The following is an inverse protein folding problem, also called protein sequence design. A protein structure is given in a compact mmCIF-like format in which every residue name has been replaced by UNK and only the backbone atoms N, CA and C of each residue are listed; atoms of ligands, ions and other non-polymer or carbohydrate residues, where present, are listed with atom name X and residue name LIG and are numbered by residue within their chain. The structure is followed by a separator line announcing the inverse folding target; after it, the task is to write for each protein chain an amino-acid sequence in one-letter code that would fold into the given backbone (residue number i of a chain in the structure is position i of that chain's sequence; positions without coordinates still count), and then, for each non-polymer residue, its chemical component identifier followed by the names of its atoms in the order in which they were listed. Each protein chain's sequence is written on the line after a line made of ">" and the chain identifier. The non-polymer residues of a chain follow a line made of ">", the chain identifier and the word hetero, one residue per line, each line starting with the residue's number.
data_IF_920871606876
#
_entry.id   IF_920871606876
#
_cell.length_a   1.000
_cell.length_b   1.000
_cell.length_c   1.000
_cell.angle_alpha   90.00
_cell.angle_beta   90.00
_cell.angle_gamma   90.00
#
_symmetry.space_group_name_H-M   'P 1'
#
loop_
_entity.id
_entity.type
_entity.pdbx_description
1 polymer ?
#
# COMPACT_ATOMS: atom_id res chain seq x y z
N UNK A 1 7.74 20.17 -12.73
CA UNK A 1 7.53 19.34 -11.59
C UNK A 1 7.05 18.40 -11.59
N UNK A 2 6.66 17.60 -10.57
CA UNK A 2 5.96 16.12 -10.42
C UNK A 2 5.13 15.99 -11.58
N UNK A 3 4.07 16.43 -12.21
CA UNK A 3 3.23 16.31 -12.83
C UNK A 3 3.94 16.15 -14.41
N UNK A 4 4.95 17.03 -15.10
CA UNK A 4 5.70 17.42 -15.71
C UNK A 4 6.61 15.91 -16.00
N UNK A 5 7.67 15.45 -14.43
CA UNK A 5 7.50 14.50 -14.86
C UNK A 5 7.20 13.20 -15.08
N UNK A 6 6.01 12.74 -14.57
CA UNK A 6 4.78 11.54 -14.52
C UNK A 6 4.77 11.68 -16.31
N UNK A 7 4.23 13.13 -16.74
CA UNK A 7 4.15 12.57 -18.20
C UNK A 7 5.28 12.57 -19.34
N UNK A 8 6.45 13.06 -19.07
CA UNK A 8 7.50 12.64 -19.82
C UNK A 8 7.93 11.06 -19.55
N UNK A 9 7.80 10.44 -18.31
CA UNK A 9 8.09 8.92 -17.90
C UNK A 9 7.19 8.18 -19.17
N UNK A 10 5.60 8.28 -18.94
CA UNK A 10 4.74 7.91 -19.60
C UNK A 10 5.15 7.84 -20.99
N UNK A 11 5.29 9.25 -21.37
CA UNK A 11 5.46 9.22 -23.31
C UNK A 11 7.00 8.74 -23.79
N UNK A 12 8.58 8.80 -22.59
CA UNK A 12 9.36 7.92 -23.16
C UNK A 12 9.35 6.32 -22.86
N UNK A 13 8.42 6.11 -21.62
CA UNK A 13 8.93 4.15 -21.03
C UNK A 13 7.90 3.61 -21.29
N UNK A 14 6.71 4.55 -21.65
CA UNK A 14 5.25 3.71 -21.68
C UNK A 14 4.74 3.57 -19.80
N UNK A 15 3.40 3.27 -19.76
CA UNK A 15 2.94 2.94 -18.32
C UNK A 15 3.58 2.24 -17.33
N UNK A 16 3.78 2.53 -16.10
CA UNK A 16 4.23 2.40 -14.97
C UNK A 16 4.06 0.61 -14.74
N UNK A 17 5.45 -0.21 -14.90
CA UNK A 17 5.14 -1.55 -14.82
C UNK A 17 4.27 -1.44 -13.85
N UNK A 18 4.45 -0.89 -12.43
CA UNK A 18 3.99 -1.24 -11.19
C UNK A 18 3.92 -0.07 -10.19
N UNK A 19 3.53 0.01 -8.92
CA UNK A 19 3.30 1.35 -7.94
C UNK A 19 5.03 1.62 -7.15
N UNK A 20 5.58 0.12 -6.92
CA UNK A 20 7.00 1.06 -6.64
C UNK A 20 7.98 1.69 -7.95
N UNK A 21 7.54 1.41 -9.13
CA UNK A 21 8.32 2.40 -10.03
C UNK A 21 7.54 3.78 -10.12
N UNK A 22 6.46 4.12 -9.94
CA UNK A 22 5.64 5.22 -10.19
C UNK A 22 5.91 6.24 -8.63
N UNK A 23 5.87 4.90 -7.36
CA UNK A 23 6.11 5.75 -6.58
C UNK A 23 7.99 6.44 -6.25
N UNK A 24 8.97 5.69 -6.65
CA UNK A 24 10.17 6.38 -7.08
C UNK A 24 10.30 7.31 -7.87
N UNK A 25 9.66 7.27 -9.40
CA UNK A 25 9.66 9.02 -9.97
C UNK A 25 9.05 9.93 -9.33
N UNK A 26 8.04 9.63 -8.58
CA UNK A 26 6.57 10.75 -7.87
C UNK A 26 7.86 11.09 -7.07
N UNK A 27 8.99 10.45 -6.11
CA UNK A 27 9.91 10.62 -4.88
C UNK A 27 10.58 11.42 -5.44
N UNK A 28 11.83 11.12 -6.66
CA UNK A 28 12.69 11.97 -7.00
C UNK A 28 12.16 13.22 -7.35
N UNK A 29 11.13 13.57 -8.13
CA UNK A 29 10.87 14.39 -8.47
C UNK A 29 9.40 15.47 -7.79
N UNK A 30 9.43 15.43 -6.20
CA UNK A 30 9.11 16.03 -5.30
C UNK A 30 9.75 16.92 -4.60
N UNK A 31 9.13 18.52 -4.75
CA UNK A 31 10.30 19.23 -3.95
C UNK A 31 10.36 19.63 -2.64
N UNK A 32 9.02 19.03 -1.83
CA UNK A 32 8.93 19.64 -0.41
C UNK A 32 8.31 18.50 -0.06
N UNK A 33 8.29 17.98 1.28
CA UNK A 33 7.43 17.11 2.15
C UNK A 33 8.26 16.51 3.42
N UNK A 34 7.88 16.32 4.15
CA UNK A 34 8.06 15.70 5.36
C UNK A 34 8.44 14.43 5.22
N UNK A 35 7.68 13.92 4.48
CA UNK A 35 7.52 12.33 4.42
C UNK A 35 7.85 12.08 2.90
N UNK A 36 8.55 12.76 2.45
CA UNK A 36 8.69 12.87 0.51
C UNK A 36 7.89 11.16 -0.48
N UNK A 37 9.43 10.22 0.38
CA UNK A 37 8.59 8.39 0.04
C UNK A 37 7.35 7.93 0.49
N UNK A 38 6.46 8.66 1.72
CA UNK A 38 5.53 8.36 1.99
C UNK A 38 4.10 8.53 0.91
N UNK A 39 4.55 10.31 0.84
CA UNK A 39 4.00 10.99 -0.12
C UNK A 39 3.41 10.55 -1.30
N UNK A 40 4.65 9.78 -2.11
CA UNK A 40 5.07 9.41 -3.56
C UNK A 40 4.62 8.25 -3.35
N UNK A 41 4.82 6.88 -2.39
CA UNK A 41 3.98 5.94 -2.64
C UNK A 41 2.15 6.01 -2.66
N UNK A 42 1.78 7.37 -1.35
CA UNK A 42 0.26 7.23 -1.52
C UNK A 42 -0.20 7.67 -2.76
N UNK A 43 0.47 8.67 -3.61
CA UNK A 43 0.71 9.15 -4.76
C UNK A 43 0.28 8.41 -5.79
N UNK A 44 1.23 7.47 -6.06
CA UNK A 44 1.56 6.58 -6.65
C UNK A 44 0.43 5.33 -6.81
N UNK A 45 -0.13 5.26 -5.78
CA UNK A 45 -1.14 3.91 -5.69
C UNK A 45 -2.35 4.31 -6.28
N UNK A 46 -2.91 6.30 -6.32
CA UNK A 46 -3.74 6.74 -7.31
C UNK A 46 -3.65 6.54 -8.43
N UNK A 47 -2.46 6.60 -8.86
CA UNK A 47 -2.31 6.07 -10.44
C UNK A 47 -2.62 4.77 -11.31
N UNK A 48 -2.57 3.83 -10.24
CA UNK A 48 -3.78 2.43 -10.64
C UNK A 48 -4.84 2.89 -11.05
N UNK A 49 -5.66 3.65 -10.50
CA UNK A 49 -6.87 4.01 -10.89
C UNK A 49 -6.67 4.56 -12.27
N UNK A 50 -6.28 5.18 -12.60
CA UNK A 50 -6.08 6.39 -13.52
C UNK A 50 -5.38 5.42 -15.07
N UNK A 51 -6.50 5.56 -15.99
CA UNK A 51 -6.46 4.10 -17.12
C UNK A 51 -4.71 5.34 -17.76
N UNK A 52 -4.50 3.94 -18.53
CA UNK A 52 -2.89 4.83 -19.38
C UNK A 52 -1.84 5.09 -18.27
N UNK A 53 -1.72 5.37 -17.01
CA UNK A 53 -0.62 5.98 -16.45
C UNK A 53 0.07 4.07 -15.81
N UNK A 54 -0.68 3.31 -15.31
CA UNK A 54 0.03 1.65 -15.33
C UNK A 54 -0.37 0.70 -16.14
N UNK A 55 0.44 -0.13 -16.24
CA UNK A 55 0.17 -1.32 -16.74
C UNK A 55 -1.24 -2.51 -16.52
N UNK A 56 -1.70 -2.93 -17.56
CA UNK A 56 -2.86 -4.05 -17.00
C UNK A 56 -2.41 -4.77 -15.58
N UNK A 57 -1.33 -5.39 -15.48
CA UNK A 57 -0.84 -5.67 -14.36
C UNK A 57 -0.24 -5.89 -13.33
N UNK A 58 0.16 -4.24 -13.19
CA UNK A 58 0.88 -3.35 -12.74
C UNK A 58 0.56 -3.32 -10.96
N UNK A 59 -0.26 -4.13 -10.35
CA UNK A 59 -0.70 -3.96 -9.11
C UNK A 59 0.19 -4.96 -8.09
N UNK A 60 1.27 -5.45 -8.83
CA UNK A 60 2.12 -6.77 -8.10
C UNK A 60 2.98 -6.28 -7.09
N UNK A 61 3.33 -5.16 -7.30
CA UNK A 61 4.55 -4.73 -6.23
C UNK A 61 4.06 -3.37 -5.83
N UNK A 62 3.80 -3.49 -4.51
CA UNK A 62 3.78 -1.79 -3.17
C UNK A 62 4.37 -1.92 -2.60
N UNK A 63 4.86 -1.41 -2.17
CA UNK A 63 5.89 -0.76 -0.89
C UNK A 63 4.89 -0.59 0.33
N UNK A 64 5.16 -1.25 1.17
CA UNK A 64 4.35 -1.49 2.52
C UNK A 64 4.78 -0.08 3.32
N UNK A 65 4.07 0.88 3.48
CA UNK A 65 4.00 1.69 4.87
C UNK A 65 4.50 1.16 6.24
N UNK A 66 4.86 2.19 7.03
CA UNK A 66 4.75 1.80 8.12
C UNK A 66 3.87 1.15 8.70
N UNK A 67 2.72 1.50 8.58
CA UNK A 67 1.22 1.08 9.27
C UNK A 67 1.25 -0.66 8.75
N UNK A 68 1.12 -0.38 7.48
CA UNK A 68 1.01 -2.24 7.03
C UNK A 68 2.29 -3.17 7.19
N UNK A 69 3.45 -2.68 7.24
CA UNK A 69 4.36 -3.60 8.21
C UNK A 69 4.09 -4.13 9.54
N UNK A 70 3.36 -3.20 10.76
CA UNK A 70 3.02 -3.59 11.73
C UNK A 70 1.71 -4.21 11.44
N UNK A 71 1.06 -4.19 10.49
CA UNK A 71 -0.58 -4.99 10.29
C UNK A 71 0.29 -6.70 10.27
N UNK A 72 1.58 -6.27 8.89
CA UNK A 72 1.58 -8.22 8.56
C UNK A 72 2.31 -8.55 9.45
N UNK A 73 2.89 -8.07 10.69
CA UNK A 73 3.51 -8.38 11.48
C UNK A 73 2.38 -9.07 13.19
N UNK A 74 1.49 -8.14 12.93
CA UNK A 74 0.57 -9.12 13.58
C UNK A 74 -0.50 -10.24 13.00
N UNK A 75 -0.38 -10.09 11.91
CA UNK A 75 -0.77 -11.06 11.07
C UNK A 75 -0.16 -12.51 11.13
N UNK A 76 1.19 -12.54 11.14
CA UNK A 76 2.06 -13.42 11.07
C UNK A 76 2.58 -13.45 12.47
N UNK A 77 2.24 -12.98 13.78
CA UNK A 77 2.11 -13.50 14.89
C UNK A 77 0.89 -14.42 15.32
N UNK A 78 -0.04 -13.93 15.13
CA UNK A 78 -1.63 -14.59 14.88
C UNK A 78 -1.71 -16.16 13.69
N UNK A 79 -0.16 -16.68 13.25
CA UNK A 79 -0.43 -17.59 12.57
C UNK A 79 0.67 -18.21 13.04
N UNK A 80 1.13 -17.99 13.80
CA UNK A 80 2.37 -18.44 14.47
C UNK A 80 1.87 -19.79 15.08
N UNK A 81 2.51 -20.75 14.29
CA UNK A 81 2.24 -21.94 14.06
C UNK A 81 1.97 -22.96 13.12
N UNK A 82 1.77 -22.11 12.40
CA UNK A 82 0.88 -22.16 10.36
C UNK A 82 1.68 -22.04 9.73
N UNK A 83 2.96 -22.15 8.68
CA UNK A 83 3.39 -21.66 7.90
C UNK A 83 4.00 -20.52 8.02
N UNK A 84 5.37 -20.18 7.62
CA UNK A 84 5.98 -18.85 7.07
C UNK A 84 5.72 -18.23 6.22
N UNK A 85 5.13 -16.93 5.76
CA UNK A 85 4.46 -16.18 5.15
C UNK A 85 6.00 -15.69 3.99
N UNK A 86 6.80 -16.71 4.09
CA UNK A 86 8.03 -16.10 2.97
C UNK A 86 8.65 -14.66 3.27
N UNK A 87 8.77 -13.92 2.34
CA UNK A 87 9.14 -12.52 2.40
C UNK A 87 8.33 -11.83 2.13
N UNK A 88 8.21 -10.58 2.49
CA UNK A 88 7.02 -9.57 2.72
C UNK A 88 6.46 -9.15 1.39
N UNK A 89 6.86 -9.83 -0.29
CA UNK A 89 6.17 -9.50 -1.23
C UNK A 89 5.55 -11.12 -1.15
N UNK A 90 5.94 -12.48 -0.74
CA UNK A 90 4.88 -13.93 -0.44
C UNK A 90 3.68 -13.51 0.36
N UNK A 91 4.16 -12.98 1.27
CA UNK A 91 3.02 -12.40 2.29
C UNK A 91 1.81 -11.49 1.73
N UNK A 92 2.69 -10.97 0.90
CA UNK A 92 1.38 -9.75 0.21
C UNK A 92 0.41 -10.59 -0.31
N UNK A 93 1.13 -11.14 -1.69
CA UNK A 93 0.48 -12.25 -2.64
C UNK A 93 -0.40 -12.88 -1.92
N UNK A 94 -0.11 -14.01 -0.66
CA UNK A 94 -0.79 -14.97 0.08
C UNK A 94 -2.34 -14.41 0.66
N UNK A 95 -1.32 -12.92 1.07
CA UNK A 95 -3.17 -12.51 1.71
C UNK A 95 -3.70 -12.32 1.11
N UNK A 96 -3.35 -11.78 -0.13
CA UNK A 96 -4.44 -10.68 -2.07
C UNK A 96 -5.32 -12.37 -2.04
N UNK A 97 -4.47 -13.34 -2.42
CA UNK A 97 -5.27 -14.61 -2.75
C UNK A 97 -6.08 -14.85 -1.80
N UNK A 98 -5.49 -15.30 -0.53
CA UNK A 98 -6.84 -15.24 0.61
C UNK A 98 -8.02 -14.78 0.25
N UNK A 99 -7.62 -13.31 0.69
CA UNK A 99 -9.11 -12.73 0.59
C UNK A 99 -10.08 -12.60 -0.84
N UNK A 100 -9.53 -12.87 -1.73
CA UNK A 100 -10.40 -13.06 -2.75
C UNK A 100 -10.91 -14.32 -2.78
N UNK A 101 -10.19 -15.32 -2.35
CA UNK A 101 -10.89 -16.60 -1.95
C UNK A 101 -12.12 -16.60 -0.88
N UNK A 102 -11.69 -15.94 0.14
CA UNK A 102 -12.51 -16.13 1.61
C UNK A 102 -13.76 -15.11 1.26
N UNK A 103 -13.47 -14.04 0.68
CA UNK A 103 -14.69 -12.79 0.22
C UNK A 103 -15.39 -12.72 -0.98
N UNK A 104 -14.80 -13.77 -1.87
CA UNK A 104 -15.14 -13.62 -3.22
C UNK A 104 -14.95 -12.43 -4.07
N UNK A 105 -13.55 -11.80 -3.31
CA UNK A 105 -13.61 -10.16 -3.86
C UNK A 105 -12.64 -10.03 -5.05
N UNK A 106 -12.35 -10.48 -6.42
CA UNK A 106 -11.92 -10.69 -7.37
C UNK A 106 -11.03 -9.62 -7.80
N UNK A 107 -11.82 -8.54 -7.43
CA UNK A 107 -11.15 -7.57 -7.47
C UNK A 107 -9.55 -6.88 -6.74
N UNK A 108 -9.48 -7.30 -5.30
CA UNK A 108 -8.59 -7.32 -4.11
C UNK A 108 -7.23 -7.43 -4.93
N UNK A 109 -6.19 -6.47 -5.04
CA UNK A 109 -5.13 -6.14 -5.52
C UNK A 109 -4.11 -5.86 -4.11
N UNK A 110 -2.83 -6.06 -4.80
CA UNK A 110 -1.52 -5.75 -3.84
C UNK A 110 -1.82 -4.32 -3.01
N UNK A 111 -1.84 -3.21 -3.31
CA UNK A 111 -2.49 -2.26 -3.09
C UNK A 111 -3.45 -2.22 -1.90
N UNK A 112 -5.08 -2.82 -1.85
CA UNK A 112 -5.26 -3.14 -1.04
C UNK A 112 -5.01 -3.55 -0.17
N UNK A 113 -4.82 -5.13 -0.14
CA UNK A 113 -3.33 -5.52 1.15
C UNK A 113 -3.15 -4.34 1.83
N UNK A 114 -2.38 -4.14 1.01
CA UNK A 114 -1.30 -3.11 2.11
C UNK A 114 -2.32 -1.73 2.95
N UNK A 115 -3.51 -1.47 2.24
CA UNK A 115 -4.18 -0.71 3.14
C UNK A 115 -5.07 -1.62 3.97
N UNK A 116 -5.28 -2.33 4.16
CA UNK A 116 -6.31 -3.42 5.14
C UNK A 116 -5.33 -3.42 5.79
N UNK A 117 -4.03 -4.39 5.43
CA UNK A 117 -2.81 -4.20 6.83
C UNK A 117 -2.88 -2.87 7.99
N UNK A 118 -2.71 -1.96 7.36
CA UNK A 118 -2.42 -0.80 7.59
C UNK A 118 -3.69 -0.37 8.75
N UNK A 119 -4.91 -0.49 8.00
CA UNK A 119 -5.83 -0.62 8.75
C UNK A 119 -6.48 -1.22 10.31
N UNK A 120 -5.89 -2.74 9.74
CA UNK A 120 -5.78 -3.93 10.77
C UNK A 120 -4.89 -3.56 11.90
N UNK A 121 -4.13 -2.86 11.47
CA UNK A 121 -3.40 -2.39 12.87
C UNK A 121 -3.38 -1.00 13.77
N UNK A 122 -4.27 -0.48 13.22
CA UNK A 122 -5.32 1.00 13.97
C UNK A 122 -5.98 -0.06 14.30
N UNK A 123 -7.08 -0.85 14.12
CA UNK A 123 -8.17 -1.69 14.56
C UNK A 123 -7.11 -2.37 15.80
N UNK A 124 -6.73 -3.28 15.64
CA UNK A 124 -6.16 -3.98 16.79
C UNK A 124 -5.37 -2.50 18.04
N UNK A 125 -4.38 -2.23 17.62
CA UNK A 125 -4.23 -0.88 18.58
C UNK A 125 -5.44 -0.40 19.20
N UNK A 126 -6.75 0.07 18.79
CA UNK A 126 -7.23 0.45 19.04
C UNK A 126 -8.37 -0.48 19.64
N UNK A 127 -8.52 -1.65 20.10
CA UNK A 127 -8.93 -2.52 20.48
C UNK A 127 -7.72 -2.83 21.68
N UNK A 128 -6.67 -2.42 21.75
CA UNK A 128 -5.89 -2.71 22.91
C UNK A 128 -5.81 -1.84 23.88
N UNK A 129 -5.78 -0.54 23.75
CA UNK A 129 -6.03 0.71 23.90
C UNK A 129 -6.69 1.73 24.19
N UNK A 130 -7.79 1.32 23.49
CA UNK A 130 -8.89 1.99 23.84
C UNK A 130 -8.94 3.67 23.35
N UNK A 131 -7.39 3.85 22.40
CA UNK A 131 -7.15 5.45 21.65
C UNK A 131 -6.86 5.12 20.41
N UNK A 132 -7.56 5.51 19.43
CA UNK A 132 -7.74 5.98 18.52
C UNK A 132 -6.44 6.43 17.67
N UNK A 133 -5.30 5.47 16.49
CA UNK A 133 -4.09 5.96 16.53
C UNK A 133 -4.13 7.40 15.83
N UNK A 134 -5.50 7.87 15.59
CA UNK A 134 -5.47 9.05 14.93
C UNK A 134 -6.26 9.99 16.19
N UNK A 135 -5.32 11.10 16.41
CA UNK A 135 -5.76 12.43 17.35
C UNK A 135 -6.93 13.07 16.95
N UNK A 136 -7.33 13.04 15.50
CA UNK A 136 -8.03 13.30 14.89
C UNK A 136 -9.44 13.29 15.05
N UNK A 137 -9.82 12.25 15.50
CA UNK A 137 -11.25 11.56 16.04
C UNK A 137 -11.28 11.57 17.45
N UNK A 138 -10.53 12.64 18.41
CA UNK A 138 -11.08 12.59 19.79
C UNK A 138 -12.11 12.97 19.56
N UNK A 139 -13.87 12.97 19.72
CA UNK A 139 -15.23 13.79 20.17
C UNK A 139 -14.57 14.62 20.81
N UNK A 140 -14.32 16.01 20.46
CA UNK A 140 -14.52 17.17 21.59
C UNK A 140 -15.85 16.59 22.57
N UNK A 141 -15.53 16.42 23.91
CA UNK A 141 -16.43 16.37 24.87
C UNK A 141 -17.53 17.52 25.25
#
# INVERSE_FOLDING_TARGET
>A
AMATAVVDHVAAEGPFADVQEASDVVAANMTVGIRPQFSANETAKDFAYIDGLMQAASHHRCRLGPGAKKGLALVRAERAGGGALGSVDDAVHALRAELRAAAGLGWVETIDVEQALCEYAKYVAYCTTGISASKRYARAA
#
